data_IF_331255708649
#
_entry.id   IF_331255708649
#
_cell.length_a   1.000
_cell.length_b   1.000
_cell.length_c   1.000
_cell.angle_alpha   90.00
_cell.angle_beta   90.00
_cell.angle_gamma   90.00
#
_symmetry.space_group_name_H-M   'P 1'
#
loop_
_entity.id
_entity.type
_entity.pdbx_description
1 polymer ?
#
# COMPACT_ATOMS: atom_id res chain seq x y z
N UNK A 1 59.44 30.61 5.01
CA UNK A 1 58.41 29.39 4.92
C UNK A 1 57.61 28.79 5.74
N UNK A 2 56.33 28.85 5.97
CA UNK A 2 55.51 28.46 6.58
C UNK A 2 54.58 28.31 5.66
N UNK A 3 54.06 27.62 4.54
CA UNK A 3 52.85 27.87 3.90
C UNK A 3 51.65 26.87 4.51
N UNK A 4 50.54 28.05 5.26
CA UNK A 4 49.22 26.58 5.16
C UNK A 4 48.79 26.03 4.07
N UNK A 5 48.93 25.06 4.06
CA UNK A 5 47.94 24.46 2.78
C UNK A 5 46.35 24.32 3.47
N UNK A 6 45.44 25.42 2.75
CA UNK A 6 43.99 25.36 3.08
C UNK A 6 43.38 24.12 2.48
N UNK A 7 43.09 22.77 3.23
CA UNK A 7 42.74 22.15 2.40
C UNK A 7 40.93 22.24 2.76
N UNK A 8 40.72 22.66 1.07
CA UNK A 8 39.18 23.07 1.11
C UNK A 8 38.99 21.66 1.43
N UNK A 9 37.53 21.49 2.02
CA UNK A 9 36.46 20.71 2.12
C UNK A 9 36.07 20.64 1.13
N UNK A 10 36.07 19.39 -0.03
CA UNK A 10 34.94 19.80 -1.10
C UNK A 10 33.67 19.21 -0.57
N UNK A 11 32.59 19.83 -0.01
CA UNK A 11 31.50 19.37 -0.09
C UNK A 11 30.92 18.76 -1.29
N UNK A 12 31.20 17.28 -1.01
CA UNK A 12 30.90 16.29 -2.36
C UNK A 12 29.45 16.67 -2.49
N UNK A 13 28.95 17.56 -3.74
CA UNK A 13 27.66 17.43 -4.24
C UNK A 13 27.02 16.42 -4.59
N UNK A 14 26.11 15.47 -4.49
CA UNK A 14 25.43 14.67 -4.97
C UNK A 14 25.21 14.85 -6.06
N UNK A 15 25.10 14.25 -7.17
CA UNK A 15 25.03 14.44 -8.51
C UNK A 15 23.07 14.45 -8.17
N UNK A 16 22.27 15.47 -8.81
CA UNK A 16 20.81 15.58 -8.48
C UNK A 16 20.70 15.47 -10.10
N UNK A 17 20.21 14.27 -10.35
CA UNK A 17 19.34 13.96 -11.74
C UNK A 17 18.05 14.68 -11.64
N UNK A 18 18.20 15.75 -12.65
CA UNK A 18 16.99 16.46 -13.40
C UNK A 18 16.08 15.64 -14.08
N UNK A 19 14.69 15.49 -13.67
CA UNK A 19 13.73 14.63 -14.88
C UNK A 19 12.61 15.41 -14.87
N UNK A 20 11.90 15.26 -16.20
CA UNK A 20 10.29 15.93 -16.88
C UNK A 20 9.36 15.15 -16.44
N UNK A 21 8.07 15.36 -15.99
CA UNK A 21 6.94 14.51 -15.44
C UNK A 21 5.76 15.19 -16.77
N UNK A 22 5.72 13.58 -17.75
CA UNK A 22 4.93 13.90 -18.76
C UNK A 22 3.80 13.35 -18.39
N UNK A 23 2.22 14.06 -18.25
CA UNK A 23 1.41 13.79 -17.75
C UNK A 23 -0.05 14.68 -18.45
N UNK A 24 -1.32 14.40 -17.98
CA UNK A 24 -2.62 15.57 -18.30
C UNK A 24 -2.49 15.95 -17.06
N UNK A 25 -2.90 17.30 -17.03
CA UNK A 25 -3.73 18.07 -15.72
C UNK A 25 -5.12 18.69 -16.10
N UNK A 26 -5.99 18.06 -15.15
CA UNK A 26 -7.05 18.46 -15.08
C UNK A 26 -7.40 19.36 -13.76
N UNK A 27 -7.31 20.92 -13.73
CA UNK A 27 -7.52 21.55 -12.98
C UNK A 27 -6.32 21.01 -11.74
N UNK A 28 -6.57 20.63 -10.51
CA UNK A 28 -6.13 19.93 -9.58
C UNK A 28 -5.38 18.72 -9.78
N UNK A 29 -6.18 17.36 -10.44
CA UNK A 29 -5.76 16.79 -10.71
C UNK A 29 -4.76 16.66 -11.82
N UNK A 30 -3.43 15.87 -11.78
CA UNK A 30 -2.35 15.28 -12.28
C UNK A 30 -2.44 14.15 -12.46
N UNK A 31 -2.32 13.52 -13.47
CA UNK A 31 -2.36 12.55 -13.99
C UNK A 31 -0.89 11.82 -14.60
N UNK A 32 0.01 11.36 -14.25
CA UNK A 32 1.36 11.27 -14.43
C UNK A 32 1.68 10.25 -15.02
N UNK A 33 1.46 10.46 -16.76
CA UNK A 33 2.11 8.92 -17.52
C UNK A 33 3.35 8.47 -17.41
N UNK A 34 4.53 9.58 -17.66
CA UNK A 34 6.09 9.14 -17.63
C UNK A 34 6.88 9.90 -17.23
N UNK A 35 7.70 9.49 -17.11
CA UNK A 35 9.10 10.21 -16.60
C UNK A 35 10.29 10.01 -17.17
N UNK A 36 11.06 11.37 -17.53
CA UNK A 36 12.62 10.85 -18.13
C UNK A 36 12.69 11.92 -17.77
N UNK A 37 14.47 11.30 -17.71
CA UNK A 37 15.67 12.23 -17.34
C UNK A 37 16.04 13.02 -19.11
N UNK A 38 16.13 14.15 -17.93
CA UNK A 38 16.72 15.74 -19.12
C UNK A 38 18.18 15.74 -19.28
N UNK A 39 18.65 15.98 -20.18
CA UNK A 39 19.92 16.22 -20.51
C UNK A 39 20.54 17.57 -19.87
N UNK A 40 21.49 17.46 -19.34
CA UNK A 40 22.28 18.13 -18.37
C UNK A 40 23.55 18.54 -19.18
N UNK A 41 24.00 20.40 -19.32
CA UNK A 41 24.94 20.76 -20.07
C UNK A 41 26.76 19.74 -19.73
N UNK A 42 27.29 20.11 -20.96
CA UNK A 42 28.78 19.56 -20.31
C UNK A 42 29.50 20.17 -19.31
N UNK A 43 29.94 19.47 -18.44
CA UNK A 43 30.61 19.82 -17.38
C UNK A 43 29.79 20.32 -16.56
N UNK A 44 28.64 20.57 -16.02
CA UNK A 44 27.45 21.05 -15.19
C UNK A 44 25.92 20.49 -14.62
N UNK A 45 26.10 19.73 -14.18
CA UNK A 45 24.68 18.40 -13.80
C UNK A 45 24.04 19.46 -12.91
N UNK A 46 24.12 20.80 -12.53
CA UNK A 46 23.26 21.67 -11.87
C UNK A 46 22.09 22.40 -13.37
N UNK A 47 22.88 22.63 -14.60
CA UNK A 47 22.30 23.05 -15.48
C UNK A 47 21.63 22.27 -17.11
N UNK A 48 20.51 22.52 -16.73
CA UNK A 48 19.62 21.77 -18.05
C UNK A 48 19.61 22.40 -19.37
N UNK A 49 20.19 21.20 -20.55
CA UNK A 49 20.90 21.72 -21.67
C UNK A 49 19.15 22.52 -22.54
N UNK A 50 19.04 23.67 -22.71
CA UNK A 50 17.90 24.44 -23.36
C UNK A 50 18.07 24.28 -24.19
N UNK A 51 18.45 23.73 -25.36
CA UNK A 51 18.43 23.35 -26.83
C UNK A 51 17.78 21.96 -26.88
N UNK A 52 18.06 20.97 -25.90
CA UNK A 52 17.58 19.63 -25.51
C UNK A 52 15.88 19.87 -25.24
N UNK A 53 15.54 20.97 -24.61
CA UNK A 53 14.16 21.33 -23.90
C UNK A 53 13.47 22.19 -24.30
N UNK A 54 14.24 23.20 -25.51
CA UNK A 54 13.26 24.12 -26.48
C UNK A 54 12.86 22.96 -27.57
N UNK A 55 13.97 21.86 -28.10
CA UNK A 55 13.54 20.76 -29.18
C UNK A 55 12.27 19.99 -28.95
N UNK A 56 12.21 19.81 -27.38
CA UNK A 56 11.23 18.99 -27.00
C UNK A 56 9.91 20.23 -26.17
N UNK A 57 9.90 21.19 -25.88
CA UNK A 57 8.74 21.77 -25.33
C UNK A 57 7.83 22.27 -26.67
N UNK A 58 7.84 22.15 -28.14
CA UNK A 58 6.86 22.25 -29.12
C UNK A 58 5.99 20.89 -29.03
N UNK A 59 6.42 19.62 -28.48
CA UNK A 59 5.83 18.86 -28.40
C UNK A 59 4.80 18.65 -27.28
N UNK A 60 5.47 19.72 -26.12
CA UNK A 60 4.59 19.21 -24.63
C UNK A 60 4.32 21.12 -24.36
N UNK A 61 3.26 21.11 -23.85
CA UNK A 61 3.33 22.48 -23.26
C UNK A 61 2.56 22.39 -21.99
N UNK A 62 2.87 23.38 -20.99
CA UNK A 62 2.91 23.15 -19.69
C UNK A 62 2.45 24.60 -19.04
N UNK A 63 1.13 25.08 -18.76
CA UNK A 63 1.34 25.97 -18.36
C UNK A 63 1.47 26.79 -17.12
N UNK A 64 1.66 25.61 -16.31
CA UNK A 64 1.87 25.80 -14.56
C UNK A 64 3.02 24.46 -14.40
N UNK A 65 4.06 24.42 -14.35
CA UNK A 65 5.04 22.92 -14.11
C UNK A 65 4.99 22.70 -12.51
N UNK A 66 4.63 21.96 -11.94
CA UNK A 66 4.74 21.44 -10.77
C UNK A 66 6.31 20.74 -10.24
N UNK A 67 6.86 21.17 -9.69
CA UNK A 67 8.17 20.55 -9.43
C UNK A 67 7.91 19.54 -8.13
N UNK A 68 8.50 18.18 -8.57
CA UNK A 68 8.51 17.15 -7.44
C UNK A 68 10.29 17.21 -6.87
N UNK A 69 10.29 16.86 -5.65
CA UNK A 69 11.59 16.76 -5.35
C UNK A 69 11.48 15.07 -4.47
N UNK A 70 12.14 14.55 -5.32
CA UNK A 70 12.43 12.91 -4.51
C UNK A 70 13.61 13.15 -3.64
N UNK A 71 13.20 12.60 -2.34
CA UNK A 71 14.20 12.41 -1.60
C UNK A 71 14.45 11.07 -1.21
N UNK A 72 15.20 10.47 -1.51
CA UNK A 72 15.91 8.92 -1.70
C UNK A 72 16.20 8.76 -0.25
N UNK A 73 16.60 9.97 0.60
CA UNK A 73 17.19 9.45 1.90
C UNK A 73 15.90 9.45 3.13
N UNK A 74 14.91 9.62 2.86
CA UNK A 74 14.10 10.04 3.55
C UNK A 74 12.77 9.27 4.35
N UNK A 75 13.47 7.75 4.11
CA UNK A 75 12.40 7.00 4.80
C UNK A 75 12.80 6.72 6.19
N UNK A 76 13.03 7.39 7.24
CA UNK A 76 13.20 8.37 8.33
C UNK A 76 11.49 8.93 8.47
N UNK A 77 10.67 7.88 8.79
CA UNK A 77 9.76 7.79 9.82
C UNK A 77 9.31 8.89 11.13
N UNK A 78 8.50 9.82 9.59
CA UNK A 78 8.47 10.62 10.82
C UNK A 78 6.75 11.49 10.76
N UNK A 79 6.08 10.80 9.61
CA UNK A 79 4.25 12.05 9.89
C UNK A 79 3.43 10.78 10.33
N UNK A 80 2.71 11.25 10.81
CA UNK A 80 1.50 10.22 11.96
C UNK A 80 0.48 9.80 11.27
N UNK A 81 -0.20 10.03 9.93
CA UNK A 81 -1.22 9.59 9.55
C UNK A 81 -0.93 8.89 8.10
N UNK A 82 0.05 8.64 7.16
CA UNK A 82 0.31 8.16 5.79
C UNK A 82 1.65 7.77 5.60
N UNK A 83 1.80 7.26 4.84
CA UNK A 83 3.09 6.54 4.81
C UNK A 83 3.70 7.77 3.63
N UNK A 84 4.47 8.85 4.34
CA UNK A 84 5.34 9.47 3.53
C UNK A 84 5.59 9.25 2.58
N UNK A 85 5.17 9.67 1.10
CA UNK A 85 5.88 8.77 -0.05
C UNK A 85 7.44 9.79 0.14
N UNK A 86 8.17 9.07 -0.98
CA UNK A 86 9.82 9.64 -0.53
C UNK A 86 9.36 10.85 -1.62
N UNK A 87 8.90 11.61 -1.89
CA UNK A 87 8.61 12.68 -2.27
C UNK A 87 7.77 14.17 -1.41
N UNK A 88 8.10 15.71 -2.23
CA UNK A 88 7.70 16.40 -2.10
C UNK A 88 6.81 17.34 -3.29
N UNK A 89 5.86 17.92 -3.47
CA UNK A 89 5.35 18.48 -4.85
C UNK A 89 5.77 20.21 -3.97
N UNK A 90 5.68 20.98 -5.19
CA UNK A 90 5.95 22.21 -5.03
C UNK A 90 4.93 23.05 -6.01
N UNK A 91 4.44 23.77 -5.94
CA UNK A 91 3.43 24.97 -6.90
C UNK A 91 4.34 26.50 -7.28
N UNK A 92 4.48 26.55 -8.33
CA UNK A 92 5.10 27.84 -8.33
C UNK A 92 3.84 29.02 -8.16
N UNK A 93 4.20 30.00 -6.84
CA UNK A 93 3.94 30.85 -6.72
C UNK A 93 4.27 32.25 -6.91
N UNK A 94 3.86 33.58 -7.06
CA UNK A 94 4.41 35.02 -7.09
C UNK A 94 3.92 35.48 -5.17
N UNK A 95 5.29 35.52 -4.79
CA UNK A 95 5.13 36.37 -3.51
C UNK A 95 5.69 37.88 -3.37
N UNK A 96 4.83 38.99 -2.98
CA UNK A 96 5.09 40.05 -2.79
C UNK A 96 5.16 40.45 -1.43
N UNK A 97 6.62 40.64 -1.25
CA UNK A 97 7.50 40.79 0.16
C UNK A 97 7.94 42.36 -0.33
N UNK A 98 8.01 43.25 0.51
CA UNK A 98 8.99 44.50 0.42
C UNK A 98 8.63 45.29 -0.51
N UNK A 99 7.94 45.44 -1.27
CA UNK A 99 7.63 46.22 -2.94
C UNK A 99 8.21 45.41 -3.89
N UNK A 100 8.96 44.32 -3.71
CA UNK A 100 9.48 43.09 -4.78
C UNK A 100 9.03 42.01 -4.99
N UNK A 101 8.36 41.70 -6.10
CA UNK A 101 7.59 40.26 -6.21
C UNK A 101 8.78 39.16 -6.82
N UNK A 102 8.55 38.18 -6.09
CA UNK A 102 9.69 37.49 -6.29
C UNK A 102 8.86 35.48 -6.75
N UNK A 103 9.31 35.19 -7.74
CA UNK A 103 8.90 34.11 -7.60
C UNK A 103 9.08 32.83 -6.62
N UNK A 104 8.50 31.88 -6.17
CA UNK A 104 8.70 31.07 -4.88
C UNK A 104 7.95 29.86 -5.19
N UNK A 105 8.26 29.04 -4.97
CA UNK A 105 7.78 27.44 -4.64
C UNK A 105 7.42 27.08 -3.37
N UNK A 106 5.86 26.99 -3.48
CA UNK A 106 5.50 26.35 -1.66
C UNK A 106 5.20 24.89 -1.97
N UNK A 107 5.06 24.45 -1.15
CA UNK A 107 4.60 23.10 -0.25
C UNK A 107 3.39 23.02 -0.58
N UNK A 108 2.77 21.90 -1.85
CA UNK A 108 2.14 21.64 -2.11
C UNK A 108 1.00 20.47 -1.70
N UNK A 109 -0.33 19.99 -1.11
CA UNK A 109 -0.72 19.21 -0.30
C UNK A 109 -1.12 17.93 -1.31
N UNK A 110 -1.15 16.94 -1.55
CA UNK A 110 -0.97 15.76 -2.47
C UNK A 110 -1.48 14.90 -1.86
N UNK A 111 -2.55 14.03 -2.89
CA UNK A 111 -2.98 12.66 -2.69
C UNK A 111 -2.65 12.03 -3.77
N UNK A 112 -2.06 10.90 -3.50
CA UNK A 112 -1.60 9.72 -4.50
C UNK A 112 -2.56 8.95 -4.67
N UNK A 113 -3.29 8.61 -6.34
CA UNK A 113 -4.11 7.95 -6.85
C UNK A 113 -3.74 6.67 -7.59
N UNK A 114 -4.00 5.58 -7.14
CA UNK A 114 -3.63 4.77 -8.52
C UNK A 114 -4.62 4.04 -9.30
N UNK A 115 -4.02 3.40 -10.51
CA UNK A 115 -5.16 2.74 -11.45
C UNK A 115 -5.60 1.48 -11.03
N UNK A 116 -6.89 0.61 -11.26
CA UNK A 116 -6.90 -0.73 -11.05
C UNK A 116 -5.81 -1.48 -11.34
N UNK A 117 -5.73 -1.29 -13.00
CA UNK A 117 -4.16 -2.33 -12.90
C UNK A 117 -3.19 -2.44 -12.22
N UNK A 118 -2.98 -0.78 -11.89
CA UNK A 118 -1.48 -0.26 -11.57
C UNK A 118 -1.30 -1.06 -9.64
N UNK A 119 -2.69 -0.76 -9.09
CA UNK A 119 -3.05 -1.20 -7.91
C UNK A 119 -2.65 -2.58 -7.70
N UNK A 120 -3.62 -3.21 -8.70
CA UNK A 120 -3.08 -5.28 -8.88
C UNK A 120 -1.43 -5.67 -9.12
N UNK A 121 -0.99 -4.77 -10.27
CA UNK A 121 0.38 -5.22 -10.25
C UNK A 121 1.06 -4.76 -8.90
N UNK A 122 1.46 -3.88 -8.93
CA UNK A 122 2.23 -3.50 -7.57
C UNK A 122 1.69 -4.27 -6.10
N UNK A 123 0.22 -4.52 -5.83
CA UNK A 123 0.01 -5.31 -4.47
C UNK A 123 0.38 -6.64 -4.61
N UNK A 124 0.39 -7.00 -6.28
CA UNK A 124 0.90 -8.95 -6.22
C UNK A 124 2.50 -8.49 -6.34
N UNK A 125 3.22 -7.75 -6.58
CA UNK A 125 4.84 -7.70 -6.58
C UNK A 125 5.06 -7.33 -5.12
N UNK A 126 4.58 -6.82 -4.20
CA UNK A 126 4.84 -5.96 -2.89
C UNK A 126 4.20 -7.89 -1.95
N UNK A 127 3.33 -8.44 -2.76
CA UNK A 127 2.95 -9.79 -1.66
C UNK A 127 3.94 -10.90 -2.30
N UNK A 128 5.13 -10.90 -3.05
CA UNK A 128 6.00 -11.78 -3.76
C UNK A 128 5.85 -12.68 -4.83
N UNK A 129 4.37 -12.28 -5.52
CA UNK A 129 3.20 -12.99 -6.36
C UNK A 129 2.76 -14.05 -5.83
N UNK A 130 2.62 -14.32 -4.54
CA UNK A 130 1.58 -15.60 -3.67
C UNK A 130 0.48 -14.84 -3.45
N UNK A 131 -0.50 -15.39 -3.54
CA UNK A 131 -1.60 -15.18 -2.97
C UNK A 131 -1.86 -14.48 -1.39
N UNK A 132 -1.23 -13.68 -1.04
CA UNK A 132 -1.86 -13.84 0.41
C UNK A 132 -3.24 -13.82 1.05
N UNK A 133 -3.24 -14.50 2.22
CA UNK A 133 -4.63 -14.67 2.46
C UNK A 133 -5.00 -13.51 3.55
N UNK A 134 -6.49 -13.52 3.49
CA UNK A 134 -7.06 -12.32 4.39
C UNK A 134 -6.43 -11.80 5.66
N UNK A 135 -5.85 -13.13 6.38
CA UNK A 135 -5.52 -12.99 7.20
C UNK A 135 -4.19 -12.95 7.63
N UNK A 136 -3.17 -12.99 6.58
CA UNK A 136 -1.76 -12.35 6.26
C UNK A 136 -1.35 -11.35 6.12
N UNK A 137 -2.37 -10.84 5.26
CA UNK A 137 -2.32 -9.51 5.13
C UNK A 137 -3.08 -8.52 6.29
N UNK A 138 -3.81 -8.94 6.97
CA UNK A 138 -4.14 -8.32 8.44
C UNK A 138 -3.10 -8.07 9.63
N UNK A 139 -2.65 -9.20 9.21
CA UNK A 139 -1.54 -9.34 10.59
C UNK A 139 -0.11 -8.25 10.04
N UNK A 140 -0.02 -8.85 9.16
CA UNK A 140 0.95 -7.47 8.85
C UNK A 140 0.99 -6.07 8.75
N UNK A 141 -0.53 -5.55 8.38
CA UNK A 141 -1.20 -4.29 8.86
C UNK A 141 -0.92 -3.77 10.44
N UNK A 142 -1.30 -4.91 11.37
CA UNK A 142 -1.33 -5.04 12.54
C UNK A 142 -0.04 -4.92 13.09
N UNK A 143 1.01 -5.74 12.50
CA UNK A 143 2.50 -5.51 12.70
C UNK A 143 3.04 -4.41 12.56
N UNK A 144 3.04 -3.63 11.54
CA UNK A 144 3.54 -2.77 10.59
C UNK A 144 2.73 -1.65 12.05
N UNK A 145 1.58 -1.38 12.31
CA UNK A 145 0.82 -0.75 13.18
C UNK A 145 1.63 -0.12 14.56
N UNK A 146 1.96 -1.76 15.06
CA UNK A 146 2.52 -2.09 15.92
C UNK A 146 4.00 -1.56 16.46
N UNK A 147 4.70 -2.01 15.17
CA UNK A 147 6.28 -1.28 14.85
C UNK A 147 6.19 0.01 14.82
N UNK A 148 5.64 0.74 13.84
CA UNK A 148 5.61 2.23 14.19
C UNK A 148 4.78 3.13 15.31
N UNK A 149 4.09 2.43 16.15
CA UNK A 149 3.98 2.61 17.51
C UNK A 149 4.99 2.90 18.41
N UNK A 150 5.93 1.57 18.15
CA UNK A 150 7.09 1.48 19.10
C UNK A 150 8.37 2.58 18.57
N UNK A 151 8.07 2.56 16.94
CA UNK A 151 9.51 3.74 16.70
C UNK A 151 9.32 4.87 17.37
N UNK A 152 8.06 5.50 17.53
CA UNK A 152 7.45 6.62 17.61
C UNK A 152 7.19 6.65 19.62
N UNK A 153 6.80 5.92 19.87
CA UNK A 153 7.50 6.05 21.64
C UNK A 153 8.96 5.61 22.02
N UNK A 154 10.12 5.03 21.39
CA UNK A 154 11.17 5.24 21.31
C UNK A 154 12.02 6.68 20.74
N UNK A 155 11.65 7.33 20.12
CA UNK A 155 11.32 8.70 19.50
C UNK A 155 11.60 9.56 20.95
N UNK A 156 10.40 9.66 21.57
CA UNK A 156 9.57 10.33 22.44
C UNK A 156 10.34 9.86 24.16
N UNK A 157 10.79 8.75 24.11
CA UNK A 157 11.74 8.59 25.00
C UNK A 157 12.96 8.96 25.05
N UNK A 158 13.53 9.13 24.11
CA UNK A 158 14.79 9.83 23.74
C UNK A 158 14.47 11.03 23.85
N UNK A 159 13.37 12.28 23.60
CA UNK A 159 13.48 13.34 23.31
C UNK A 159 13.06 13.77 24.95
N UNK A 160 12.71 12.82 25.94
CA UNK A 160 12.61 13.54 27.56
C UNK A 160 13.78 13.46 27.85
N UNK A 161 14.73 11.87 27.83
CA UNK A 161 16.08 11.53 28.32
C UNK A 161 16.65 12.77 27.96
N UNK A 162 17.05 13.74 27.00
CA UNK A 162 17.97 14.48 26.56
C UNK A 162 17.60 15.45 26.85
N UNK A 163 16.07 15.91 27.08
CA UNK A 163 16.03 17.35 28.09
C UNK A 163 16.13 17.09 29.63
N UNK A 164 15.77 15.97 29.99
CA UNK A 164 16.26 15.64 31.32
C UNK A 164 17.86 15.69 31.77
N UNK A 165 18.27 15.15 30.60
CA UNK A 165 20.14 15.39 30.50
C UNK A 165 20.64 16.93 30.10
N UNK A 166 19.88 18.14 30.17
CA UNK A 166 19.97 19.68 29.70
C UNK A 166 20.84 19.23 28.77
N UNK A 167 20.32 18.59 27.48
CA UNK A 167 21.31 18.50 25.98
C UNK A 167 20.31 19.28 24.81
N UNK A 168 18.61 19.66 25.18
CA UNK A 168 18.17 20.38 24.44
C UNK A 168 16.86 21.09 25.11
N UNK A 169 16.86 22.28 24.36
CA UNK A 169 16.08 23.52 25.46
C UNK A 169 14.80 22.51 25.08
N UNK A 170 13.96 22.90 26.65
CA UNK A 170 13.04 22.48 27.43
C UNK A 170 11.42 22.94 26.57
N UNK A 171 10.90 22.21 25.65
CA UNK A 171 9.64 22.59 24.92
C UNK A 171 8.45 22.23 26.04
N UNK A 172 7.82 23.65 26.87
CA UNK A 172 7.03 23.18 27.81
C UNK A 172 5.91 22.73 26.46
N UNK A 173 5.25 22.92 25.58
CA UNK A 173 4.04 22.51 24.96
C UNK A 173 3.83 21.10 24.53
N UNK A 174 5.08 20.63 23.80
CA UNK A 174 5.57 19.12 23.75
C UNK A 174 5.56 18.11 25.35
N UNK A 175 5.71 18.62 26.10
CA UNK A 175 5.58 17.99 27.15
C UNK A 175 4.33 18.05 27.81
N UNK A 176 3.63 19.07 27.74
CA UNK A 176 2.54 19.07 28.35
C UNK A 176 1.60 18.12 27.45
N UNK A 177 1.36 17.99 26.24
CA UNK A 177 0.92 17.27 25.66
C UNK A 177 1.70 15.86 25.66
N UNK A 178 2.91 15.64 25.60
CA UNK A 178 3.21 13.94 26.51
C UNK A 178 2.40 13.52 27.62
N UNK A 179 1.93 14.48 28.75
CA UNK A 179 1.34 14.42 30.07
C UNK A 179 0.21 13.87 29.71
N UNK A 180 -0.47 15.09 29.19
CA UNK A 180 -1.77 14.30 28.64
C UNK A 180 -2.06 13.33 27.84
N UNK A 181 -1.29 12.85 27.23
CA UNK A 181 -1.52 11.25 26.34
C UNK A 181 -1.33 10.49 27.61
N UNK A 182 -0.29 10.44 28.40
CA UNK A 182 0.34 9.12 29.33
C UNK A 182 -1.34 9.47 30.17
N UNK A 183 -1.62 10.57 30.54
CA UNK A 183 -3.38 10.58 31.24
C UNK A 183 -4.38 10.10 30.73
N UNK A 184 -4.20 10.23 29.29
CA UNK A 184 -5.64 9.50 28.71
C UNK A 184 -5.44 8.20 28.34
N UNK A 185 -4.73 7.37 28.83
CA UNK A 185 -4.10 6.30 28.40
C UNK A 185 -5.44 5.36 29.10
N UNK A 186 -5.52 4.45 29.00
CA UNK A 186 -6.93 3.96 29.51
C UNK A 186 -6.55 3.00 30.57
N UNK A 187 -7.12 3.26 32.06
CA UNK A 187 -6.14 2.63 33.24
C UNK A 187 -6.84 1.60 33.37
N UNK A 188 -6.19 0.63 32.85
CA UNK A 188 -6.53 -0.91 32.41
C UNK A 188 -6.93 -2.01 34.28
N UNK A 189 -6.13 -0.91 35.20
CA UNK A 189 -6.42 -1.27 36.34
C UNK A 189 -8.12 -1.33 36.98
N UNK A 190 -9.11 -0.18 36.51
CA UNK A 190 -10.12 -0.51 36.82
C UNK A 190 -11.48 -1.56 36.68
N UNK A 191 -11.66 -2.31 37.86
CA UNK A 191 -12.46 -3.63 37.91
C UNK A 191 -13.79 -3.59 36.80
N UNK A 192 -14.67 -2.28 36.74
CA UNK A 192 -15.81 -2.04 35.60
C UNK A 192 -15.28 -2.43 34.19
N UNK A 193 -14.09 -1.95 34.05
CA UNK A 193 -13.38 -2.57 32.54
C UNK A 193 -12.87 -3.67 32.21
N UNK A 194 -12.58 -4.57 33.44
CA UNK A 194 -12.13 -5.73 33.66
C UNK A 194 -13.39 -7.01 33.15
N UNK A 195 -14.29 -6.57 33.99
CA UNK A 195 -15.35 -7.16 34.25
C UNK A 195 -15.71 -6.84 32.62
N UNK A 196 -15.99 -6.15 32.21
CA UNK A 196 -16.81 -5.57 30.70
C UNK A 196 -15.88 -6.45 29.61
N UNK A 197 -14.51 -6.57 29.92
CA UNK A 197 -13.76 -7.03 28.42
C UNK A 197 -14.25 -8.38 28.45
N UNK A 198 -13.83 -9.04 29.71
CA UNK A 198 -14.19 -10.39 30.13
C UNK A 198 -15.18 -11.06 29.36
N UNK A 199 -16.56 -10.27 29.59
CA UNK A 199 -17.61 -10.35 29.63
C UNK A 199 -17.36 -10.48 27.64
N UNK A 200 -17.24 -9.32 26.96
CA UNK A 200 -17.16 -9.34 25.46
C UNK A 200 -16.04 -10.51 24.94
N UNK A 201 -14.62 -10.63 25.50
CA UNK A 201 -13.98 -11.95 25.72
C UNK A 201 -14.97 -13.21 25.44
N UNK A 202 -15.62 -13.48 26.47
CA UNK A 202 -16.30 -14.63 26.48
C UNK A 202 -17.10 -14.60 24.85
N UNK A 203 -17.81 -13.69 25.04
CA UNK A 203 -18.61 -13.52 24.05
C UNK A 203 -18.03 -13.57 22.56
N UNK A 204 -17.09 -13.16 22.05
CA UNK A 204 -15.91 -13.24 21.10
C UNK A 204 -15.79 -14.83 20.83
N UNK A 205 -15.47 -15.50 21.90
CA UNK A 205 -14.96 -16.87 21.80
C UNK A 205 -15.97 -17.46 21.64
N UNK A 206 -17.12 -17.73 22.16
CA UNK A 206 -18.12 -18.53 22.29
C UNK A 206 -19.03 -18.25 20.65
N UNK A 207 -18.97 -16.84 20.10
CA UNK A 207 -19.11 -16.79 18.59
C UNK A 207 -18.10 -17.60 17.61
N UNK A 208 -17.15 -17.52 17.85
CA UNK A 208 -15.75 -18.18 17.34
C UNK A 208 -16.17 -19.66 17.16
N UNK A 209 -16.19 -20.26 18.53
CA UNK A 209 -16.69 -21.81 18.39
C UNK A 209 -17.73 -21.79 17.84
N UNK A 210 -19.06 -21.35 18.08
CA UNK A 210 -20.42 -21.76 17.00
C UNK A 210 -19.98 -21.45 15.66
N UNK A 211 -19.19 -20.52 15.05
CA UNK A 211 -18.67 -20.56 13.51
C UNK A 211 -17.76 -21.86 13.31
N UNK A 212 -17.33 -22.57 13.92
CA UNK A 212 -16.22 -23.20 14.09
C UNK A 212 -16.61 -24.51 13.24
N UNK A 213 -18.05 -24.46 14.82
CA UNK A 213 -18.85 -25.95 14.87
C UNK A 213 -19.79 -26.16 13.44
N UNK A 214 -20.03 -24.70 12.66
CA UNK A 214 -21.01 -24.56 11.88
C UNK A 214 -19.91 -24.96 10.59
N UNK A 215 -18.99 -24.68 10.71
CA UNK A 215 -17.87 -25.18 9.70
C UNK A 215 -17.68 -25.78 9.31
N UNK A 216 -17.30 -26.94 11.01
CA UNK A 216 -17.41 -27.98 10.54
C UNK A 216 -18.55 -29.20 10.02
N UNK A 217 -19.55 -28.67 10.58
CA UNK A 217 -20.81 -30.04 10.09
C UNK A 217 -20.96 -29.12 8.68
N UNK A 218 -20.84 -28.22 8.29
CA UNK A 218 -20.85 -27.95 6.99
C UNK A 218 -20.07 -28.83 5.53
N UNK A 219 -18.21 -29.08 6.28
CA UNK A 219 -17.42 -29.83 5.90
C UNK A 219 -18.22 -31.48 6.09
N UNK A 220 -18.38 -31.56 7.16
CA UNK A 220 -19.12 -32.96 7.17
C UNK A 220 -20.55 -33.29 6.17
N UNK A 221 -21.27 -32.27 6.01
CA UNK A 221 -22.24 -32.56 5.00
C UNK A 221 -21.49 -33.09 3.60
N UNK A 222 -20.43 -32.02 3.01
CA UNK A 222 -19.89 -31.71 1.70
C UNK A 222 -19.02 -33.02 1.45
N UNK A 223 -18.62 -33.97 2.60
CA UNK A 223 -17.98 -35.50 2.95
C UNK A 223 -18.94 -36.02 2.60
N UNK A 224 -20.40 -36.54 3.39
CA UNK A 224 -21.22 -37.01 3.21
C UNK A 224 -21.87 -37.55 1.42
N UNK A 225 -21.78 -35.74 1.09
CA UNK A 225 -22.49 -35.96 0.01
C UNK A 225 -21.33 -37.02 -1.79
N UNK A 226 -19.88 -36.36 -1.09
CA UNK A 226 -18.94 -36.84 -2.16
C UNK A 226 -18.66 -38.18 -1.54
N UNK A 227 -19.19 -38.94 -0.14
CA UNK A 227 -19.10 -40.40 -0.25
C UNK A 227 -20.35 -41.37 -0.44
N UNK A 228 -21.09 -40.68 -1.20
CA UNK A 228 -22.64 -40.93 -1.30
C UNK A 228 -22.57 -40.76 -2.95
N UNK A 229 -21.86 -39.85 -3.85
CA UNK A 229 -21.53 -40.22 -4.71
C UNK A 229 -20.36 -41.19 -4.72
N UNK A 230 -19.51 -41.70 -4.20
CA UNK A 230 -18.19 -42.27 -4.88
C UNK A 230 -18.99 -43.93 -4.43
N UNK A 231 -19.83 -44.39 -3.67
CA UNK A 231 -20.25 -45.46 -2.82
C UNK A 231 -21.33 -46.00 -3.80
N UNK A 232 -22.35 -44.74 -3.79
CA UNK A 232 -23.43 -44.91 -5.14
C UNK A 232 -23.21 -45.76 -6.42
N UNK A 233 -21.91 -44.92 -7.42
CA UNK A 233 -21.09 -45.07 -8.60
C UNK A 233 -20.98 -46.58 -8.80
N UNK A 234 -20.52 -46.60 -7.50
CA UNK A 234 -19.64 -48.36 -7.80
C UNK A 234 -20.81 -49.44 -7.37
N UNK A 235 -21.72 -49.57 -7.23
CA UNK A 235 -23.41 -50.36 -7.21
C UNK A 235 -23.71 -50.51 -8.62
N UNK A 236 -23.65 -49.32 -9.61
CA UNK A 236 -24.85 -49.82 -11.09
C UNK A 236 -24.00 -50.13 -11.80
N UNK A 237 -22.27 -50.27 -11.53
CA UNK A 237 -21.75 -50.55 -13.00
C UNK A 237 -21.31 -51.98 -12.88
N UNK A 238 -21.77 -52.69 -11.83
CA UNK A 238 -21.33 -54.47 -11.50
C UNK A 238 -22.57 -55.21 -12.40
N UNK A 239 -23.77 -54.85 -12.75
CA UNK A 239 -25.17 -55.23 -13.11
C UNK A 239 -25.42 -54.95 -14.93
N UNK A 240 -24.56 -54.94 -15.30
CA UNK A 240 -24.56 -54.85 -16.95
C UNK A 240 -23.95 -56.04 -17.73
N UNK A 241 -23.13 -57.23 -17.24
CA UNK A 241 -22.40 -58.00 -17.97
C UNK A 241 -22.52 -59.48 -17.54
N UNK A 242 -23.78 -59.54 -17.28
CA UNK A 242 -24.22 -61.34 -17.19
C UNK A 242 -25.34 -61.53 -17.55
N UNK A 243 -26.04 -62.54 -19.44
CA UNK A 243 -26.56 -62.97 -19.95
C UNK A 243 -27.37 -62.23 -21.09
N UNK A 244 -27.80 -62.20 -22.45
CA UNK A 244 -27.41 -64.24 -22.61
C UNK A 244 -27.41 -63.94 -24.46
N UNK A 245 -26.56 -64.85 -24.34
CA UNK A 245 -26.01 -65.72 -25.82
C UNK A 245 -27.56 -66.45 -25.98
N UNK A 246 -28.81 -66.03 -27.22
CA UNK A 246 -29.82 -67.01 -27.63
C UNK A 246 -30.42 -66.23 -28.66
N UNK A 247 -29.62 -66.67 -30.16
CA UNK A 247 -30.39 -67.22 -31.55
C UNK A 247 -31.47 -66.95 -31.65
N UNK A 248 -32.35 -66.40 -32.72
CA UNK A 248 -33.67 -66.97 -33.80
C UNK A 248 -34.72 -65.49 -34.11
N UNK A 249 -34.45 -65.83 -35.13
CA UNK A 249 -35.90 -65.30 -36.05
C UNK A 249 -36.83 -64.80 -36.26
N UNK A 250 -36.60 -63.52 -36.98
CA UNK A 250 -37.89 -63.72 -38.38
C UNK A 250 -38.93 -62.55 -37.84
N UNK A 251 -39.27 -61.73 -38.40
CA UNK A 251 -40.02 -61.37 -39.57
C UNK A 251 -40.64 -60.31 -38.91
N UNK A 252 -40.90 -59.29 -40.56
CA UNK A 252 -42.24 -58.06 -40.57
C UNK A 252 -41.63 -56.29 -40.43
N UNK A 253 -40.90 -55.70 -41.51
CA UNK A 253 -41.31 -54.69 -41.77
C UNK A 253 -43.18 -53.95 -41.97
N UNK A 254 -43.45 -53.08 -41.94
CA UNK A 254 -43.38 -51.30 -42.12
C UNK A 254 -44.72 -50.75 -41.88
N UNK A 255 -44.30 -49.41 -41.32
CA UNK A 255 -44.87 -47.94 -42.02
C UNK A 255 -45.07 -46.88 -40.04
N UNK A 256 -44.22 -46.15 -40.56
CA UNK A 256 -44.28 -45.04 -41.77
C UNK A 256 -45.82 -43.96 -40.36
N UNK A 257 -45.28 -43.20 -40.08
CA UNK A 257 -46.21 -42.11 -40.24
C UNK A 257 -45.65 -40.71 -39.62
N UNK A 258 -44.54 -40.03 -40.12
CA UNK A 258 -44.49 -38.66 -39.03
C UNK A 258 -45.75 -37.79 -39.58
N UNK A 259 -45.27 -37.02 -37.72
CA UNK A 259 -45.74 -35.08 -38.48
C UNK A 259 -45.37 -34.51 -36.76
N UNK A 260 -44.25 -33.59 -36.68
CA UNK A 260 -44.34 -32.20 -35.68
C UNK A 260 -45.71 -31.57 -36.03
N UNK A 261 -45.88 -30.60 -34.97
CA UNK A 261 -44.94 -29.81 -34.21
C UNK A 261 -44.73 -30.03 -32.82
#
# INVERSE_FOLDING_TARGET
>A
MNSQMDTDEQSVVLPSILGALLGTQNGREVEIVNTFELATEEGRDDLVDHDFLMSRRDQWYCSTPLLLVLQPSTISSSDITGQTLPFKAYEPTIEIRDKKTRSVFIEAPYKVETGEAERIAVDWTAKGGGGSTSLESHLQSQRAAVKMLHERILVLVQYVTNVIAGQIPTDHTTLRSLSALIASLPASENKGFRDEFNTEYEDVQLTAFLSSLTKSTNILNDLVDKHLVLTGGSRDDRTLTVRRRGMGRQGMMPGDWGMHP
#
